data_IF_452135310286
#
_entry.id   IF_452135310286
#
_cell.length_a   1.000
_cell.length_b   1.000
_cell.length_c   1.000
_cell.angle_alpha   90.00
_cell.angle_beta   90.00
_cell.angle_gamma   90.00
#
_symmetry.space_group_name_H-M   'P 1'
#
loop_
_entity.id
_entity.type
_entity.pdbx_description
1 polymer ?
#
# COMPACT_ATOMS: atom_id res chain seq x y z
N UNK A 1 -15.12 27.51 -11.31
CA UNK A 1 -13.85 27.34 -10.71
C UNK A 1 -12.94 26.55 -11.14
N UNK A 2 -12.10 26.71 -11.50
CA UNK A 2 -11.21 25.83 -12.67
C UNK A 2 -10.21 25.06 -11.87
N UNK A 3 -10.23 23.55 -12.19
CA UNK A 3 -9.70 22.80 -11.71
C UNK A 3 -8.37 22.52 -11.51
N UNK A 4 -7.52 22.98 -10.60
CA UNK A 4 -6.15 23.27 -10.21
C UNK A 4 -5.37 21.77 -10.58
N UNK A 5 -5.29 21.11 -11.96
CA UNK A 5 -3.92 20.46 -12.43
C UNK A 5 -2.65 20.66 -11.07
N UNK A 6 -2.77 20.41 -9.98
CA UNK A 6 -1.58 19.76 -9.56
C UNK A 6 -0.83 18.46 -9.97
N UNK A 7 0.11 19.41 -10.70
CA UNK A 7 0.63 18.46 -10.98
C UNK A 7 1.35 17.04 -10.10
N UNK A 8 1.20 16.03 -10.21
CA UNK A 8 0.87 14.90 -9.80
C UNK A 8 2.12 14.11 -9.51
N UNK A 9 2.68 14.82 -8.52
CA UNK A 9 4.64 14.48 -7.96
C UNK A 9 4.38 12.95 -7.31
N UNK A 10 4.81 12.19 -8.58
CA UNK A 10 4.91 10.70 -8.66
C UNK A 10 4.74 10.04 -7.59
N UNK A 11 5.14 10.48 -6.33
CA UNK A 11 4.95 10.32 -4.80
C UNK A 11 4.79 11.35 -4.11
N UNK A 12 3.92 12.09 -3.52
CA UNK A 12 3.97 12.76 -2.44
C UNK A 12 4.78 12.00 -1.00
N UNK A 13 5.86 12.50 -0.38
CA UNK A 13 7.04 11.74 0.06
C UNK A 13 6.03 11.41 1.16
N UNK A 14 5.08 11.40 2.18
CA UNK A 14 4.31 11.41 3.25
C UNK A 14 3.38 10.33 2.99
N UNK A 15 2.92 10.37 1.54
CA UNK A 15 2.09 9.17 0.94
C UNK A 15 3.38 7.64 0.97
N UNK A 16 4.49 7.88 0.69
CA UNK A 16 5.07 6.83 0.23
C UNK A 16 5.69 6.31 1.54
N UNK A 17 5.88 7.01 2.78
CA UNK A 17 6.53 7.10 4.03
C UNK A 17 4.80 5.76 4.76
N UNK A 18 3.80 6.41 4.41
CA UNK A 18 2.87 5.69 4.91
C UNK A 18 2.44 3.80 4.24
N UNK A 19 2.79 4.18 3.08
CA UNK A 19 2.55 3.04 2.17
C UNK A 19 3.31 1.97 2.65
N UNK A 20 5.24 2.45 2.89
CA UNK A 20 5.93 1.38 3.59
C UNK A 20 5.53 0.78 4.92
N UNK A 21 4.90 1.75 5.51
CA UNK A 21 4.85 1.15 6.73
C UNK A 21 3.37 -0.07 6.87
N UNK A 22 2.57 0.64 6.17
CA UNK A 22 1.23 -0.34 5.67
C UNK A 22 1.70 -1.99 5.32
N UNK A 23 3.14 -1.82 4.23
CA UNK A 23 3.61 -2.90 3.56
C UNK A 23 3.94 -3.57 4.90
N UNK A 24 4.75 -3.29 6.02
CA UNK A 24 5.30 -4.35 6.92
C UNK A 24 4.28 -4.27 8.06
N UNK A 25 3.36 -3.73 8.36
CA UNK A 25 2.15 -4.12 9.02
C UNK A 25 1.10 -5.36 8.45
N UNK A 26 1.54 -5.10 6.67
CA UNK A 26 0.18 -6.32 5.87
C UNK A 26 0.73 -7.51 5.91
N UNK A 27 2.50 -7.31 6.39
CA UNK A 27 3.48 -8.78 6.37
C UNK A 27 3.27 -9.54 7.94
N UNK A 28 3.25 -8.55 8.67
CA UNK A 28 3.46 -9.04 10.29
C UNK A 28 1.86 -9.66 10.36
N UNK A 29 1.03 -8.44 10.30
CA UNK A 29 -0.75 -8.79 10.84
C UNK A 29 -1.94 -8.83 9.71
N UNK A 30 -1.08 -8.77 8.80
CA UNK A 30 -2.35 -8.97 7.79
C UNK A 30 -3.12 -7.80 6.77
N UNK A 31 -3.70 -8.20 5.90
CA UNK A 31 -3.98 -7.26 5.01
C UNK A 31 -4.73 -6.46 5.77
N UNK A 32 -5.95 -6.27 6.04
CA UNK A 32 -6.91 -5.80 7.03
C UNK A 32 -6.43 -4.76 8.53
N UNK A 33 -5.58 -5.09 8.49
CA UNK A 33 -5.29 -3.99 9.90
C UNK A 33 -4.05 -2.37 8.78
N UNK A 34 -3.13 -3.11 7.87
CA UNK A 34 -2.82 -2.55 6.97
C UNK A 34 -3.88 -1.24 6.06
N UNK A 35 -4.57 -1.83 5.53
CA UNK A 35 -5.82 -0.94 4.74
C UNK A 35 -6.51 -0.19 6.16
N UNK A 36 -6.35 -0.43 7.31
CA UNK A 36 -7.35 0.54 8.37
C UNK A 36 -6.00 1.52 8.49
N UNK A 37 -5.03 1.44 8.86
CA UNK A 37 -3.75 2.01 9.04
C UNK A 37 -4.10 3.26 7.89
N UNK A 38 -3.47 2.71 6.30
CA UNK A 38 -3.28 3.64 5.49
C UNK A 38 -4.74 4.31 5.24
N UNK A 39 -6.18 4.62 5.52
CA UNK A 39 -7.24 4.69 5.41
C UNK A 39 -7.08 5.94 6.88
N UNK A 40 -6.61 5.41 7.97
CA UNK A 40 -6.63 6.52 9.08
C UNK A 40 -5.48 7.74 8.62
N UNK A 41 -4.64 6.98 8.20
CA UNK A 41 -3.63 8.46 7.18
C UNK A 41 -3.78 9.06 5.98
N UNK A 42 -5.13 9.16 5.76
CA UNK A 42 -5.83 9.64 4.77
C UNK A 42 -5.09 9.22 3.36
N UNK A 43 -4.66 8.32 2.90
CA UNK A 43 -4.29 7.56 1.90
C UNK A 43 -5.74 7.28 1.46
N UNK A 44 -6.36 7.23 -0.06
CA UNK A 44 -7.46 6.54 -0.38
C UNK A 44 -7.41 4.97 -0.31
N UNK A 45 -8.71 4.30 -0.47
CA UNK A 45 -8.73 3.07 -0.21
C UNK A 45 -8.58 2.82 -1.55
N UNK A 46 -9.13 2.85 -2.71
CA UNK A 46 -8.35 2.42 -4.29
C UNK A 46 -7.04 2.11 -4.24
N UNK A 47 -6.72 3.31 -3.55
CA UNK A 47 -4.85 3.43 -3.34
C UNK A 47 -4.17 2.29 -2.43
N UNK A 48 -4.75 2.47 -1.30
CA UNK A 48 -4.20 1.35 -0.70
C UNK A 48 -4.88 -0.05 -1.14
N UNK A 49 -5.57 -0.36 -1.59
CA UNK A 49 -6.31 -2.16 -2.24
C UNK A 49 -4.98 -1.83 -3.23
N UNK A 50 -4.52 -0.94 -3.89
CA UNK A 50 -3.88 -1.45 -5.37
C UNK A 50 -2.75 -1.88 -4.61
N UNK A 51 -2.24 -1.29 -3.88
CA UNK A 51 -0.72 -1.11 -3.02
C UNK A 51 -0.70 -2.78 -2.50
N UNK A 52 -1.20 -3.27 -1.42
CA UNK A 52 -1.72 -4.16 -0.94
C UNK A 52 -2.13 -5.59 -1.31
N UNK A 53 -3.10 -5.17 -2.66
CA UNK A 53 -3.35 -6.15 -2.81
C UNK A 53 -2.85 -6.55 -4.23
N UNK A 54 -1.32 -5.96 -4.53
CA UNK A 54 -0.26 -6.24 -6.02
C UNK A 54 -0.15 -7.52 -5.94
N UNK A 55 -0.08 -7.82 -6.53
CA UNK A 55 -0.04 -9.54 -7.18
C UNK A 55 1.52 -9.31 -7.24
N UNK A 56 2.61 -8.25 -6.88
CA UNK A 56 4.13 -8.24 -6.55
C UNK A 56 4.34 -8.60 -4.94
N UNK A 57 3.29 -8.42 -4.58
CA UNK A 57 3.44 -8.54 -2.89
C UNK A 57 2.83 -9.69 -2.43
N UNK A 58 2.04 -10.79 -3.40
CA UNK A 58 1.92 -11.51 -2.94
C UNK A 58 2.37 -13.11 -3.47
N UNK A 59 2.97 -12.37 -5.27
CA UNK A 59 4.17 -13.34 -5.33
C UNK A 59 5.65 -13.96 -4.76
N UNK A 60 6.14 -13.27 -3.89
CA UNK A 60 7.34 -12.74 -2.34
C UNK A 60 6.83 -14.11 -1.35
N UNK A 61 5.52 -13.80 -1.02
CA UNK A 61 5.39 -15.17 -0.08
C UNK A 61 5.23 -16.60 -0.72
N UNK A 62 4.77 -16.81 -1.90
CA UNK A 62 4.52 -17.92 -2.47
C UNK A 62 6.31 -18.62 -2.57
N UNK A 63 7.62 -18.11 -3.28
CA UNK A 63 8.29 -18.22 -3.13
C UNK A 63 9.33 -19.24 -1.62
N UNK A 64 8.79 -18.76 -1.00
CA UNK A 64 8.78 -19.55 0.37
C UNK A 64 8.43 -20.87 1.02
N UNK A 65 7.13 -21.24 -0.06
CA UNK A 65 6.71 -23.22 0.64
C UNK A 65 6.59 -24.05 -0.77
N UNK A 66 8.00 -24.12 -1.15
CA UNK A 66 8.60 -25.22 -2.45
C UNK A 66 9.46 -26.14 -1.60
N UNK A 67 9.33 -26.80 -0.52
CA UNK A 67 9.81 -28.22 0.09
C UNK A 67 10.10 -28.76 -1.04
N UNK A 68 11.20 -29.12 -1.70
CA UNK A 68 11.55 -30.09 -2.36
C UNK A 68 11.53 -31.51 -1.57
#
# INVERSE_FOLDING_TARGET
MAERGKTRSRADGFTAARVDEALRIANTDGVHPALEYMQLAGVPRQTALRVLCSPALHRQRERRRNPR
#
